data_IF_011476868816
#
_entry.id   IF_011476868816
#
_cell.length_a   1.000
_cell.length_b   1.000
_cell.length_c   1.000
_cell.angle_alpha   90.00
_cell.angle_beta   90.00
_cell.angle_gamma   90.00
#
_symmetry.space_group_name_H-M   'P 1'
#
loop_
_entity.id
_entity.type
_entity.pdbx_description
1 polymer ?
#
# COMPACT_ATOMS: atom_id res chain seq x y z
N UNK A 1 -29.00 -21.98 -13.21
CA UNK A 1 -29.92 -20.71 -13.49
C UNK A 1 -29.22 -19.78 -13.12
N UNK A 2 -28.91 -19.03 -12.17
CA UNK A 2 -27.74 -18.03 -12.24
C UNK A 2 -26.79 -18.27 -13.07
N UNK A 3 -25.52 -19.48 -13.02
CA UNK A 3 -24.39 -19.57 -13.79
C UNK A 3 -25.24 -19.50 -15.56
N UNK A 4 -26.09 -19.68 -16.07
CA UNK A 4 -26.40 -20.43 -17.23
C UNK A 4 -26.92 -18.76 -17.71
N UNK A 5 -27.53 -17.94 -16.84
CA UNK A 5 -28.06 -16.54 -17.30
C UNK A 5 -26.54 -15.90 -17.34
N UNK A 6 -25.60 -16.04 -16.56
CA UNK A 6 -24.51 -14.80 -16.49
C UNK A 6 -23.87 -15.22 -17.85
N UNK A 7 -23.22 -16.48 -18.14
CA UNK A 7 -22.84 -17.73 -19.20
C UNK A 7 -23.43 -16.88 -20.50
N UNK A 8 -24.68 -16.72 -20.68
CA UNK A 8 -25.07 -16.05 -22.08
C UNK A 8 -25.22 -14.30 -22.33
N UNK A 9 -25.17 -14.04 -20.84
CA UNK A 9 -24.79 -12.12 -20.83
C UNK A 9 -23.35 -12.07 -21.47
N UNK A 10 -22.40 -12.82 -20.84
CA UNK A 10 -20.69 -12.56 -21.26
C UNK A 10 -21.07 -13.16 -22.47
N UNK A 11 -21.66 -14.22 -23.02
CA UNK A 11 -21.09 -14.77 -24.43
C UNK A 11 -22.05 -13.86 -25.61
N UNK A 12 -23.17 -13.44 -24.79
CA UNK A 12 -24.14 -12.10 -25.52
C UNK A 12 -23.08 -10.62 -25.39
N UNK A 13 -22.24 -10.47 -25.07
CA UNK A 13 -21.28 -9.14 -24.85
C UNK A 13 -22.05 -7.73 -24.32
N UNK A 14 -22.75 -8.24 -23.31
CA UNK A 14 -23.75 -7.50 -22.38
C UNK A 14 -23.16 -6.52 -21.83
N UNK A 15 -22.02 -5.95 -21.72
CA UNK A 15 -21.10 -4.82 -21.17
C UNK A 15 -20.77 -4.29 -22.20
N UNK A 16 -20.06 -4.69 -23.28
CA UNK A 16 -20.01 -3.46 -24.78
C UNK A 16 -21.69 -3.31 -25.00
N UNK A 17 -22.44 -3.85 -25.34
CA UNK A 17 -24.23 -3.26 -25.29
C UNK A 17 -24.33 -2.41 -24.30
N UNK A 18 -24.31 -2.99 -23.31
CA UNK A 18 -24.60 -1.31 -22.15
C UNK A 18 -23.55 -0.24 -22.35
N UNK A 19 -22.44 -0.12 -22.45
CA UNK A 19 -21.54 0.73 -22.83
C UNK A 19 -22.01 1.61 -24.11
N UNK A 20 -22.60 0.89 -25.07
CA UNK A 20 -23.14 1.64 -26.07
C UNK A 20 -24.11 2.02 -25.59
N UNK A 21 -25.35 2.14 -24.88
CA UNK A 21 -26.11 2.82 -24.24
C UNK A 21 -26.16 3.65 -23.30
N UNK A 22 -24.86 3.21 -22.60
CA UNK A 22 -24.68 4.69 -21.56
C UNK A 22 -24.05 5.87 -22.41
N UNK A 23 -23.73 5.62 -23.43
CA UNK A 23 -23.18 6.43 -24.34
C UNK A 23 -24.16 7.73 -24.64
N UNK A 24 -25.28 7.28 -24.64
CA UNK A 24 -26.64 7.77 -25.13
C UNK A 24 -27.39 8.70 -24.17
N UNK A 25 -26.96 8.38 -22.64
CA UNK A 25 -27.60 8.69 -21.65
C UNK A 25 -27.37 10.21 -21.43
N UNK A 26 -28.40 10.49 -21.27
CA UNK A 26 -28.30 12.27 -20.38
C UNK A 26 -28.61 12.35 -19.04
N UNK A 27 -27.44 12.05 -17.96
CA UNK A 27 -27.86 12.34 -17.03
C UNK A 27 -28.62 13.72 -15.83
N UNK A 28 -28.93 14.83 -17.06
CA UNK A 28 -29.56 15.66 -16.68
C UNK A 28 -31.07 15.41 -16.52
N UNK A 29 -31.73 14.26 -17.18
CA UNK A 29 -32.82 13.49 -17.22
C UNK A 29 -32.75 12.62 -16.39
N UNK A 30 -33.64 12.85 -14.85
CA UNK A 30 -33.54 11.57 -13.57
C UNK A 30 -33.87 10.97 -14.01
N UNK A 31 -34.65 10.12 -14.87
CA UNK A 31 -34.60 8.61 -15.66
C UNK A 31 -33.92 8.19 -16.37
N UNK A 32 -33.07 8.52 -17.07
CA UNK A 32 -31.51 8.12 -17.64
C UNK A 32 -30.82 8.21 -16.74
N UNK A 33 -30.19 9.39 -15.44
CA UNK A 33 -29.47 8.95 -14.19
C UNK A 33 -29.63 7.90 -13.41
N UNK A 34 -31.02 7.19 -13.36
CA UNK A 34 -31.10 6.21 -13.08
C UNK A 34 -30.78 4.76 -13.91
N UNK A 35 -31.07 5.02 -15.19
CA UNK A 35 -30.94 4.26 -16.10
C UNK A 35 -28.82 4.14 -16.08
N UNK A 36 -28.24 5.21 -15.92
CA UNK A 36 -26.52 4.92 -15.96
C UNK A 36 -26.64 4.05 -14.13
N UNK A 37 -27.13 4.36 -13.32
CA UNK A 37 -27.18 4.21 -11.83
C UNK A 37 -27.22 2.36 -11.92
N UNK A 38 -28.56 2.18 -12.68
CA UNK A 38 -29.20 0.62 -12.90
C UNK A 38 -27.94 -0.24 -13.66
N UNK A 39 -26.98 0.28 -14.77
CA UNK A 39 -25.85 -0.24 -15.66
C UNK A 39 -24.87 -0.44 -14.57
N UNK A 40 -24.53 0.47 -13.72
CA UNK A 40 -23.17 0.09 -13.18
C UNK A 40 -23.54 -1.20 -11.80
N UNK A 41 -24.86 -1.10 -11.59
CA UNK A 41 -25.38 -2.32 -10.59
C UNK A 41 -25.27 -3.38 -11.07
N UNK A 42 -25.80 -3.95 -12.37
CA UNK A 42 -25.16 -5.06 -13.31
C UNK A 42 -23.77 -5.15 -13.42
N UNK A 43 -22.79 -4.41 -13.88
CA UNK A 43 -21.71 -4.69 -13.53
C UNK A 43 -21.23 -5.25 -12.11
N UNK A 44 -21.42 -4.85 -11.11
CA UNK A 44 -21.17 -4.63 -9.93
C UNK A 44 -21.61 -6.36 -9.72
N UNK A 45 -22.50 -6.68 -9.60
CA UNK A 45 -23.36 -7.76 -9.23
C UNK A 45 -22.82 -8.55 -10.23
N UNK A 46 -22.50 -8.63 -11.45
CA UNK A 46 -21.70 -10.06 -12.16
C UNK A 46 -20.39 -9.87 -11.80
N UNK A 47 -19.54 -8.76 -11.39
CA UNK A 47 -18.54 -8.85 -10.65
C UNK A 47 -17.76 -9.68 -9.79
N UNK A 48 -19.44 -9.41 -8.96
CA UNK A 48 -18.80 -10.40 -7.55
C UNK A 48 -19.44 -11.67 -7.57
N UNK A 49 -20.48 -12.24 -8.88
CA UNK A 49 -20.81 -13.75 -9.11
C UNK A 49 -19.55 -14.09 -9.99
N UNK A 50 -18.68 -13.52 -10.66
CA UNK A 50 -17.96 -13.92 -11.45
C UNK A 50 -16.93 -13.15 -12.06
N UNK A 51 -15.63 -13.22 -11.16
CA UNK A 51 -14.80 -11.84 -11.37
C UNK A 51 -13.96 -11.81 -12.34
N UNK A 52 -14.18 -13.13 -13.09
CA UNK A 52 -13.27 -13.24 -13.87
C UNK A 52 -13.62 -12.68 -15.40
N UNK A 53 -14.76 -12.03 -15.77
CA UNK A 53 -15.55 -11.42 -16.52
C UNK A 53 -15.35 -9.69 -16.31
N UNK A 54 -14.71 -9.34 -15.23
CA UNK A 54 -14.13 -7.97 -15.12
C UNK A 54 -13.20 -7.41 -16.29
N UNK A 55 -12.15 -8.19 -16.46
CA UNK A 55 -11.09 -8.22 -17.82
C UNK A 55 -11.84 -8.07 -18.87
N UNK A 56 -12.67 -8.51 -19.44
CA UNK A 56 -13.67 -8.56 -20.77
C UNK A 56 -14.50 -7.25 -20.82
N UNK A 57 -14.76 -7.33 -19.47
CA UNK A 57 -15.68 -5.84 -19.26
C UNK A 57 -15.54 -4.78 -19.46
N UNK A 58 -13.94 -4.76 -19.03
CA UNK A 58 -13.11 -3.21 -19.26
C UNK A 58 -12.93 -3.03 -20.70
N UNK A 59 -12.08 -4.56 -21.04
CA UNK A 59 -11.95 -4.03 -22.73
C UNK A 59 -12.41 -3.74 -23.84
N UNK A 60 -14.08 -4.43 -23.23
CA UNK A 60 -15.26 -3.45 -23.94
C UNK A 60 -15.85 -2.46 -23.82
N UNK A 61 -14.92 -1.46 -23.34
CA UNK A 61 -15.43 -0.16 -22.87
C UNK A 61 -15.61 0.59 -22.04
N UNK A 62 -15.54 -0.02 -20.71
CA UNK A 62 -16.64 0.18 -19.34
C UNK A 62 -15.47 1.03 -18.95
N UNK A 63 -14.11 0.55 -18.69
CA UNK A 63 -12.67 1.19 -18.20
C UNK A 63 -12.85 2.74 -18.97
N UNK A 64 -12.82 2.47 -19.85
CA UNK A 64 -12.79 3.94 -20.92
C UNK A 64 -13.83 4.58 -20.59
N UNK A 65 -14.84 3.95 -20.27
CA UNK A 65 -17.05 4.86 -20.04
C UNK A 65 -16.13 5.43 -18.57
N UNK A 66 -15.98 4.90 -17.99
CA UNK A 66 -15.75 5.47 -16.19
C UNK A 66 -14.51 6.58 -16.26
N UNK A 67 -13.42 5.86 -16.71
CA UNK A 67 -12.42 7.40 -16.94
C UNK A 67 -13.38 8.98 -17.25
N UNK A 68 -13.49 8.66 -18.39
CA UNK A 68 -14.38 10.03 -19.26
C UNK A 68 -15.62 10.36 -18.14
N UNK A 69 -16.61 9.62 -17.60
CA UNK A 69 -17.07 10.17 -15.93
C UNK A 69 -16.74 10.72 -15.07
N UNK A 70 -15.82 9.76 -14.78
CA UNK A 70 -15.02 10.83 -13.48
C UNK A 70 -14.04 11.73 -13.60
N UNK A 71 -13.88 12.15 -15.08
CA UNK A 71 -12.90 13.60 -15.44
C UNK A 71 -13.88 14.02 -15.96
N UNK A 72 -15.38 14.25 -16.30
CA UNK A 72 -16.78 14.78 -16.37
C UNK A 72 -16.14 16.37 -15.78
N UNK A 73 -16.46 17.12 -15.85
CA UNK A 73 -16.55 18.58 -15.64
C UNK A 73 -17.57 18.80 -15.26
N UNK A 74 -18.64 17.69 -13.79
CA UNK A 74 -19.80 17.64 -13.60
C UNK A 74 -19.58 17.80 -11.78
N UNK A 75 -20.48 18.67 -11.14
CA UNK A 75 -21.03 18.54 -10.00
C UNK A 75 -20.57 16.93 -9.49
N UNK A 76 -20.28 16.64 -8.20
CA UNK A 76 -19.95 15.37 -7.60
C UNK A 76 -21.81 15.23 -7.49
N UNK A 77 -21.72 13.92 -7.56
CA UNK A 77 -23.30 13.08 -7.35
C UNK A 77 -23.15 11.52 -7.15
N UNK A 78 -24.30 10.64 -7.12
CA UNK A 78 -24.26 9.50 -6.47
C UNK A 78 -23.33 8.36 -7.43
N UNK A 79 -23.69 9.11 -9.03
CA UNK A 79 -23.03 8.48 -9.84
C UNK A 79 -21.59 8.52 -10.29
N UNK A 80 -21.23 9.69 -9.92
CA UNK A 80 -19.58 9.64 -10.19
C UNK A 80 -19.12 8.87 -8.57
N UNK A 81 -19.57 8.84 -7.34
CA UNK A 81 -19.34 7.80 -6.37
C UNK A 81 -19.14 6.23 -6.78
N UNK A 82 -20.49 5.88 -7.44
CA UNK A 82 -20.99 4.34 -7.98
C UNK A 82 -19.75 4.02 -8.94
N UNK A 83 -19.70 5.26 -10.12
CA UNK A 83 -18.36 5.34 -10.97
C UNK A 83 -16.90 4.66 -10.08
N UNK A 84 -16.31 5.03 -9.25
CA UNK A 84 -15.17 5.27 -8.55
C UNK A 84 -15.20 3.76 -7.51
N UNK A 85 -16.36 3.35 -7.52
CA UNK A 85 -16.50 2.02 -6.84
C UNK A 85 -16.31 0.61 -7.89
N UNK A 86 -16.78 1.12 -8.73
CA UNK A 86 -16.88 0.11 -10.10
C UNK A 86 -15.78 0.04 -10.72
N UNK A 87 -14.88 1.08 -10.50
CA UNK A 87 -13.45 1.15 -10.75
C UNK A 87 -12.62 0.57 -10.33
N UNK A 88 -12.69 0.42 -8.56
CA UNK A 88 -11.99 -0.19 -7.77
C UNK A 88 -12.15 -1.82 -8.24
N UNK A 89 -13.35 -2.09 -8.00
CA UNK A 89 -13.26 -3.68 -8.05
C UNK A 89 -13.16 -4.10 -9.55
N UNK A 90 -12.74 -3.25 -10.88
CA UNK A 90 -12.55 -3.86 -11.88
C UNK A 90 -11.27 -3.79 -11.57
N UNK A 91 -10.49 -3.01 -11.04
CA UNK A 91 -9.08 -3.30 -10.70
C UNK A 91 -8.30 -4.29 -10.16
N UNK A 92 -9.30 -4.53 -9.22
CA UNK A 92 -8.70 -5.55 -8.16
C UNK A 92 -8.11 -6.89 -8.21
N UNK A 93 -7.23 -7.56 -8.23
CA UNK A 93 -6.16 -8.54 -8.31
C UNK A 93 -6.11 -8.71 -9.82
N UNK A 94 -6.67 -7.69 -10.66
CA UNK A 94 -6.36 -7.57 -12.33
C UNK A 94 -5.45 -7.06 -13.00
N UNK A 95 -4.28 -7.63 -13.25
CA UNK A 95 -3.07 -7.11 -13.79
C UNK A 95 -3.15 -6.23 -15.49
N UNK A 96 -4.39 -7.06 -16.10
CA UNK A 96 -4.78 -6.54 -16.82
C UNK A 96 -5.47 -5.33 -17.43
N UNK A 97 -6.37 -4.67 -16.38
CA UNK A 97 -7.45 -4.30 -16.07
C UNK A 97 -6.58 -2.82 -15.85
N UNK A 98 -5.18 -3.24 -14.60
CA UNK A 98 -4.35 -1.82 -14.19
C UNK A 98 -3.57 -1.63 -15.11
N UNK A 99 -2.87 -2.30 -16.62
CA UNK A 99 -2.19 -2.17 -17.78
C UNK A 99 -3.25 -1.34 -18.19
N UNK A 100 -4.90 -2.10 -18.48
CA UNK A 100 -5.08 -1.03 -19.44
C UNK A 100 -5.51 0.32 -19.07
N UNK A 101 -5.68 0.19 -17.90
CA UNK A 101 -5.96 1.89 -17.14
C UNK A 101 -4.88 2.66 -17.55
N UNK A 102 -3.90 2.16 -17.70
CA UNK A 102 -2.18 2.95 -17.55
C UNK A 102 -2.20 3.40 -18.88
N UNK A 103 -2.79 2.53 -19.92
CA UNK A 103 -2.53 2.83 -21.54
C UNK A 103 -3.41 3.86 -21.81
N UNK A 104 -4.84 3.69 -21.49
CA UNK A 104 -5.78 5.39 -21.54
C UNK A 104 -5.64 6.54 -20.42
N UNK A 105 -4.18 6.55 -20.41
CA UNK A 105 -4.10 8.11 -19.63
C UNK A 105 -4.37 8.18 -17.97
N UNK A 106 -5.09 6.83 -17.56
CA UNK A 106 -5.83 6.88 -15.97
C UNK A 106 -5.88 7.60 -15.13
N UNK A 107 -4.18 6.92 -14.72
CA UNK A 107 -2.76 7.51 -13.50
C UNK A 107 -3.33 9.07 -13.65
N UNK A 108 -3.71 9.84 -15.17
CA UNK A 108 -3.24 11.50 -14.76
C UNK A 108 -4.98 11.53 -14.61
N UNK A 109 -6.12 10.86 -14.53
CA UNK A 109 -7.06 11.16 -14.13
C UNK A 109 -7.17 10.93 -13.15
N UNK A 110 -6.47 9.92 -12.18
CA UNK A 110 -6.73 9.23 -10.65
C UNK A 110 -6.18 10.90 -10.15
N UNK A 111 -4.88 10.79 -10.53
CA UNK A 111 -3.90 11.87 -9.91
C UNK A 111 -4.87 13.72 -10.13
N UNK A 112 -5.45 13.58 -10.87
CA UNK A 112 -6.41 15.29 -11.30
C UNK A 112 -7.58 15.00 -10.26
N UNK A 113 -7.98 13.63 -10.03
CA UNK A 113 -9.65 14.04 -9.55
C UNK A 113 -9.38 14.14 -8.12
N UNK A 114 -8.06 13.42 -7.87
CA UNK A 114 -7.36 13.30 -5.98
C UNK A 114 -7.02 14.58 -5.72
N UNK A 115 -6.08 15.03 -6.91
CA UNK A 115 -5.80 16.94 -6.45
C UNK A 115 -6.82 17.81 -6.09
N UNK A 116 -7.94 17.87 -6.12
CA UNK A 116 -8.69 18.22 -5.84
C UNK A 116 -8.49 18.93 -4.06
N UNK A 117 -8.65 17.44 -3.53
CA UNK A 117 -8.73 17.37 -1.76
C UNK A 117 -7.17 17.29 -1.37
N UNK A 118 -6.73 18.28 -2.07
CA UNK A 118 -4.23 18.08 -1.79
C UNK A 118 -4.51 19.62 -0.67
N UNK A 119 -5.66 20.39 -0.78
CA UNK A 119 -5.82 21.71 0.41
C UNK A 119 -7.08 21.52 1.20
N UNK A 120 -8.14 20.98 1.00
CA UNK A 120 -9.79 20.89 1.15
C UNK A 120 -9.96 19.74 1.56
N UNK A 121 -10.42 19.46 2.90
CA UNK A 121 -11.43 17.81 3.25
C UNK A 121 -12.64 18.02 2.28
N UNK A 122 -12.80 16.74 2.01
CA UNK A 122 -14.43 16.55 0.66
C UNK A 122 -15.53 17.50 1.66
N UNK A 123 -16.60 17.51 1.44
CA UNK A 123 -17.74 18.64 1.90
C UNK A 123 -18.59 17.56 2.74
N UNK A 124 -18.56 16.41 2.09
CA UNK A 124 -19.55 15.23 2.34
C UNK A 124 -18.72 14.05 2.54
N UNK A 125 -19.38 13.01 3.34
CA UNK A 125 -19.38 11.27 3.44
C UNK A 125 -19.13 10.64 2.61
N UNK A 126 -20.04 10.79 1.06
CA UNK A 126 -20.11 10.02 0.53
C UNK A 126 -18.84 10.76 -0.74
N UNK A 127 -18.56 12.12 -0.70
CA UNK A 127 -17.65 12.28 -1.62
C UNK A 127 -16.11 12.05 -1.16
N UNK A 128 -15.83 11.55 0.42
CA UNK A 128 -14.59 11.53 1.45
C UNK A 128 -14.79 9.93 0.62
N UNK A 129 -15.63 8.80 0.71
CA UNK A 129 -16.10 7.74 0.31
C UNK A 129 -15.31 7.52 -1.00
N UNK A 130 -16.20 8.31 -2.39
CA UNK A 130 -15.45 8.75 -3.62
C UNK A 130 -13.71 8.33 -3.72
N UNK A 131 -13.38 9.63 -2.67
CA UNK A 131 -11.58 10.16 -2.98
C UNK A 131 -10.95 8.60 -2.15
N UNK A 132 -11.41 7.71 -1.11
CA UNK A 132 -10.82 6.55 -0.83
C UNK A 132 -10.72 5.53 -1.93
N UNK A 133 -11.99 5.61 -2.64
CA UNK A 133 -12.16 4.59 -3.90
C UNK A 133 -10.93 4.70 -4.82
N UNK A 134 -10.71 5.90 -5.02
CA UNK A 134 -9.73 6.69 -5.78
C UNK A 134 -8.74 6.67 -5.46
N UNK A 135 -8.28 6.53 -4.05
CA UNK A 135 -6.76 6.01 -3.50
C UNK A 135 -6.70 4.61 -3.67
N UNK A 136 -7.67 3.79 -3.91
CA UNK A 136 -7.66 2.14 -3.72
C UNK A 136 -7.17 1.79 -5.11
N UNK A 137 -8.06 2.02 -5.73
CA UNK A 137 -7.72 1.81 -7.10
C UNK A 137 -6.37 2.66 -7.75
N UNK A 138 -5.76 3.70 -7.56
CA UNK A 138 -4.70 4.26 -7.89
C UNK A 138 -3.31 3.48 -7.17
N UNK A 139 -3.76 2.77 -5.53
CA UNK A 139 -2.44 1.76 -4.83
C UNK A 139 -2.67 0.62 -5.76
N UNK A 140 -3.98 -0.11 -6.00
CA UNK A 140 -4.28 -0.89 -7.12
C UNK A 140 -3.40 -0.92 -8.28
N UNK A 141 -3.62 0.19 -8.95
CA UNK A 141 -2.47 0.35 -10.03
C UNK A 141 -0.90 0.40 -10.15
N UNK A 142 -0.69 0.90 -9.01
CA UNK A 142 0.93 0.99 -8.60
C UNK A 142 1.41 -0.66 -7.94
N UNK A 143 0.64 -1.66 -8.23
CA UNK A 143 0.95 -2.91 -8.07
C UNK A 143 1.48 -3.16 -9.30
N UNK A 144 1.35 -3.14 -10.35
CA UNK A 144 1.92 -3.25 -11.56
C UNK A 144 3.07 -1.92 -11.90
N UNK A 145 3.84 -2.83 -12.52
CA UNK A 145 5.56 -2.02 -12.61
C UNK A 145 5.59 -1.23 -13.76
N UNK A 146 4.57 -1.12 -15.02
CA UNK A 146 4.76 -0.50 -16.11
C UNK A 146 3.98 1.41 -15.56
N UNK A 147 2.54 1.34 -14.43
CA UNK A 147 2.54 2.22 -14.13
C UNK A 147 3.29 3.19 -12.91
N UNK A 148 4.21 2.39 -12.48
CA UNK A 148 5.57 3.13 -11.59
C UNK A 148 5.89 4.51 -12.14
N UNK A 149 6.05 4.16 -13.56
CA UNK A 149 6.77 5.24 -13.89
C UNK A 149 5.70 6.44 -14.77
N UNK A 150 4.49 5.66 -15.17
CA UNK A 150 3.22 7.02 -15.72
C UNK A 150 3.00 7.36 -14.27
N UNK A 151 2.46 6.79 -12.98
CA UNK A 151 2.92 8.14 -11.83
C UNK A 151 3.89 8.87 -11.64
N UNK A 152 5.04 8.84 -11.58
CA UNK A 152 6.44 9.39 -11.95
C UNK A 152 5.84 10.69 -13.11
N UNK A 153 5.87 10.19 -14.12
CA UNK A 153 5.84 11.25 -14.81
C UNK A 153 4.38 12.39 -14.27
N UNK A 154 3.29 11.85 -14.12
CA UNK A 154 1.76 12.68 -13.87
C UNK A 154 2.07 13.12 -12.67
N UNK A 155 3.32 13.52 -11.85
CA UNK A 155 3.86 13.90 -10.40
C UNK A 155 3.14 13.49 -9.51
N UNK A 156 2.54 12.04 -9.69
CA UNK A 156 2.13 11.84 -8.54
C UNK A 156 2.97 12.03 -7.02
N UNK A 157 4.24 11.78 -7.00
CA UNK A 157 5.26 11.96 -5.98
C UNK A 157 4.99 13.26 -5.46
N UNK A 158 4.95 14.24 -6.42
CA UNK A 158 4.86 16.28 -5.85
C UNK A 158 3.35 16.27 -5.33
N UNK A 159 2.32 15.40 -6.09
CA UNK A 159 1.19 15.80 -4.96
C UNK A 159 1.09 15.11 -3.63
N UNK A 160 1.58 13.48 -3.99
CA UNK A 160 1.38 12.92 -2.52
C UNK A 160 2.21 13.84 -1.20
N UNK A 161 2.97 14.26 -1.27
CA UNK A 161 4.08 14.90 -0.93
C UNK A 161 3.59 15.85 -0.25
N UNK A 162 2.86 16.76 -1.05
CA UNK A 162 2.28 17.66 -0.87
C UNK A 162 0.75 17.74 0.00
N UNK A 163 -0.09 16.14 -0.27
CA UNK A 163 -0.95 16.06 0.93
C UNK A 163 -0.70 15.90 2.27
N UNK A 164 0.78 15.05 2.11
CA UNK A 164 1.54 14.91 3.41
C UNK A 164 1.68 16.45 4.18
N UNK A 165 1.82 17.09 3.48
CA UNK A 165 2.37 18.69 4.01
C UNK A 165 1.30 19.72 4.49
N UNK A 166 -0.01 19.50 3.79
CA UNK A 166 -1.16 19.84 3.84
C UNK A 166 -1.99 19.31 5.08
N UNK A 167 -1.75 18.15 5.66
CA UNK A 167 -2.50 17.91 6.56
C UNK A 167 -4.05 17.55 7.07
N UNK A 168 -4.17 17.60 5.61
CA UNK A 168 -5.98 17.21 5.22
C UNK A 168 -5.80 16.00 5.49
N UNK A 169 -7.23 15.31 5.23
CA UNK A 169 -7.90 14.28 5.63
C UNK A 169 -7.39 13.36 4.52
N UNK A 170 -6.81 13.50 3.59
CA UNK A 170 -6.61 12.97 2.38
C UNK A 170 -4.82 12.62 2.46
N UNK A 171 -4.11 12.82 4.11
CA UNK A 171 -2.87 12.35 3.99
C UNK A 171 -2.61 10.72 4.39
N UNK A 172 -3.74 10.22 5.13
CA UNK A 172 -3.75 8.92 5.51
C UNK A 172 -3.48 8.19 4.22
N UNK A 173 -3.94 8.08 3.07
CA UNK A 173 -4.08 7.69 1.68
C UNK A 173 -2.96 7.86 1.33
N UNK A 174 -2.60 9.16 0.80
CA UNK A 174 -1.24 9.49 0.49
C UNK A 174 0.26 8.63 0.84
N UNK A 175 0.15 8.56 2.30
CA UNK A 175 1.09 8.08 2.73
C UNK A 175 0.95 6.52 2.53
N UNK A 176 -0.08 5.66 2.30
CA UNK A 176 -0.36 4.85 1.46
C UNK A 176 0.40 4.35 0.21
N UNK A 177 -0.36 5.37 -0.54
CA UNK A 177 0.15 5.54 -1.96
C UNK A 177 1.83 6.11 -2.12
N UNK A 178 2.39 6.23 -1.53
CA UNK A 178 3.85 6.55 -1.26
C UNK A 178 4.79 5.26 -1.02
N UNK A 179 3.96 4.58 -0.41
CA UNK A 179 4.35 3.15 0.17
C UNK A 179 4.51 2.20 -1.31
N UNK A 180 3.24 1.91 -1.42
CA UNK A 180 3.54 1.23 -2.89
C UNK A 180 4.02 1.88 -4.37
N UNK A 181 4.03 3.15 -4.16
CA UNK A 181 5.18 3.64 -5.45
C UNK A 181 6.53 3.28 -5.14
N UNK A 182 7.02 2.77 -4.06
CA UNK A 182 8.42 2.48 -3.44
C UNK A 182 8.95 1.73 -3.62
N UNK A 183 8.02 0.76 -3.09
CA UNK A 183 8.27 -0.64 -2.63
C UNK A 183 8.66 -1.80 -3.72
N UNK A 184 10.06 -2.63 -3.68
CA UNK A 184 10.25 -3.38 -4.51
C UNK A 184 11.49 -2.22 -5.54
N UNK A 185 12.15 -3.54 -6.83
CA UNK A 185 12.86 -2.58 -7.37
C UNK A 185 12.65 -2.07 -8.21
N UNK A 186 11.39 -1.88 -8.93
CA UNK A 186 10.85 -0.95 -9.44
C UNK A 186 10.40 0.15 -9.11
N UNK A 187 10.52 0.85 -7.87
CA UNK A 187 10.30 1.68 -6.94
C UNK A 187 11.41 2.85 -7.09
N UNK A 188 12.23 2.18 -7.69
CA UNK A 188 13.83 3.02 -7.15
C UNK A 188 13.66 3.85 -8.17
N UNK A 189 13.25 4.41 -9.06
CA UNK A 189 12.95 5.44 -9.76
C UNK A 189 12.35 7.01 -8.77
N UNK A 190 11.29 6.37 -8.07
CA UNK A 190 10.40 6.97 -7.39
C UNK A 190 11.00 7.54 -6.46
N UNK A 191 11.94 6.68 -5.59
CA UNK A 191 12.63 6.39 -4.54
C UNK A 191 13.70 7.77 -4.78
N UNK A 192 14.35 7.82 -5.35
CA UNK A 192 15.35 8.72 -5.49
C UNK A 192 14.35 10.48 -6.07
N UNK A 193 13.39 10.11 -7.32
CA UNK A 193 12.64 11.33 -6.96
C UNK A 193 12.34 11.67 -5.89
N UNK A 194 11.36 11.02 -4.98
CA UNK A 194 10.76 11.46 -3.73
C UNK A 194 12.33 12.21 -2.87
N UNK A 195 13.13 11.91 -3.12
CA UNK A 195 14.11 12.43 -2.16
C UNK A 195 14.37 13.50 -2.85
N UNK A 196 14.71 13.81 -4.17
CA UNK A 196 14.69 15.19 -4.92
C UNK A 196 14.00 16.28 -4.47
N UNK A 197 12.64 16.17 -4.36
CA UNK A 197 11.63 16.53 -3.90
C UNK A 197 11.20 17.03 -2.61
N UNK A 198 12.36 17.11 -1.68
CA UNK A 198 12.41 17.33 -0.61
C UNK A 198 11.55 16.08 0.23
N UNK A 199 11.09 15.27 -0.01
CA UNK A 199 10.33 13.96 0.59
C UNK A 199 10.73 13.85 2.06
N UNK A 200 12.09 13.84 1.76
CA UNK A 200 12.84 13.55 3.35
C UNK A 200 12.49 14.12 4.70
N UNK A 201 12.22 15.84 4.28
CA UNK A 201 11.86 17.21 4.76
C UNK A 201 10.13 16.51 5.63
N UNK A 202 9.29 16.00 4.76
CA UNK A 202 8.16 15.34 5.02
C UNK A 202 7.84 14.18 5.80
N UNK A 203 8.57 12.86 5.41
CA UNK A 203 8.81 11.34 5.96
C UNK A 203 9.03 11.22 7.80
N UNK A 204 10.40 12.24 7.75
CA UNK A 204 11.14 11.92 8.99
C UNK A 204 9.77 12.44 10.06
N UNK A 205 9.34 13.62 10.00
CA UNK A 205 8.49 14.29 10.79
C UNK A 205 7.33 13.52 11.50
N UNK A 206 6.74 12.59 10.15
CA UNK A 206 6.03 11.26 10.80
C UNK A 206 6.11 10.19 11.12
N UNK A 207 7.74 10.00 10.73
CA UNK A 207 8.67 8.72 11.65
C UNK A 207 8.61 9.26 12.98
N UNK A 208 9.22 10.51 13.24
CA UNK A 208 9.33 10.84 15.05
C UNK A 208 8.36 10.88 15.48
N UNK A 209 7.24 11.23 14.72
CA UNK A 209 6.05 11.22 15.72
C UNK A 209 4.82 11.12 14.64
N UNK A 210 4.06 10.01 15.38
CA UNK A 210 2.69 8.98 14.69
C UNK A 210 1.79 9.87 14.76
N UNK A 211 0.51 10.71 13.97
CA UNK A 211 -0.31 11.34 14.30
C UNK A 211 -1.64 10.80 15.23
N UNK A 212 -2.05 11.73 16.03
CA UNK A 212 -2.80 10.94 17.35
C UNK A 212 -4.29 10.44 16.13
N UNK A 213 -4.64 10.01 16.51
CA UNK A 213 -6.28 9.55 16.27
C UNK A 213 -7.49 9.99 16.73
N UNK A 214 -7.23 11.65 15.92
CA UNK A 214 -8.77 12.47 17.08
C UNK A 214 -9.88 12.03 16.74
N UNK A 215 -10.37 11.24 15.55
CA UNK A 215 -11.50 10.80 14.74
C UNK A 215 -11.56 9.64 14.57
N UNK A 216 -12.91 9.06 14.36
CA UNK A 216 -13.26 7.99 14.52
C UNK A 216 -12.42 7.11 13.05
N UNK A 217 -12.54 8.25 12.14
CA UNK A 217 -12.08 8.08 10.65
C UNK A 217 -10.72 8.43 10.56
N UNK A 218 -9.46 7.72 10.05
CA UNK A 218 -8.32 8.15 9.32
C UNK A 218 -7.38 6.75 10.16
N UNK A 219 -6.47 6.89 9.91
CA UNK A 219 -4.98 5.34 9.70
C UNK A 219 -4.62 5.19 11.27
N UNK A 220 -4.89 3.84 11.72
CA UNK A 220 -4.52 3.57 13.38
C UNK A 220 -2.85 4.17 13.58
N UNK A 221 -2.91 4.20 14.51
CA UNK A 221 -1.18 4.71 15.11
C UNK A 221 -0.27 3.31 13.85
N UNK A 222 -0.38 2.08 14.45
CA UNK A 222 0.23 0.71 13.77
C UNK A 222 0.59 1.30 12.15
N UNK A 223 -0.83 1.49 11.44
CA UNK A 223 -0.45 1.99 9.47
C UNK A 223 0.10 2.50 9.76
N UNK A 224 0.12 4.16 10.12
CA UNK A 224 0.62 4.75 9.99
C UNK A 224 2.26 4.31 9.97
N UNK A 225 2.64 3.89 11.36
CA UNK A 225 3.95 3.56 11.03
C UNK A 225 4.56 2.43 10.24
N UNK A 226 3.82 1.33 10.00
CA UNK A 226 4.07 0.46 8.80
C UNK A 226 4.30 1.38 7.80
N UNK A 227 3.05 1.82 7.62
CA UNK A 227 3.67 2.60 6.37
C UNK A 227 5.02 3.55 6.14
N UNK A 228 4.98 4.45 7.22
CA UNK A 228 6.26 4.93 7.50
C UNK A 228 7.77 4.17 7.57
N UNK A 229 8.01 2.84 8.04
CA UNK A 229 8.87 1.81 7.85
C UNK A 229 9.06 1.13 7.03
N UNK A 230 7.93 0.86 5.92
CA UNK A 230 8.10 0.17 4.85
C UNK A 230 8.69 1.53 3.67
N UNK A 231 8.39 2.64 3.73
CA UNK A 231 9.24 3.65 2.61
C UNK A 231 10.16 3.82 3.04
N UNK A 232 10.99 4.28 4.64
CA UNK A 232 12.32 3.88 5.18
C UNK A 232 13.27 2.70 4.67
N UNK A 233 12.75 1.39 5.29
CA UNK A 233 12.85 0.30 4.29
C UNK A 233 13.13 0.34 2.62
N UNK A 234 12.04 0.74 1.93
CA UNK A 234 12.20 0.54 0.43
C UNK A 234 13.71 1.98 -0.15
N UNK A 235 13.26 2.84 0.55
CA UNK A 235 14.47 4.06 0.13
C UNK A 235 15.90 3.43 0.96
N UNK A 236 16.32 2.90 1.84
CA UNK A 236 17.19 2.02 2.25
C UNK A 236 17.65 0.81 1.27
N UNK A 237 17.34 0.22 1.01
CA UNK A 237 17.08 -0.87 -0.42
C UNK A 237 17.46 -0.13 -1.75
N UNK A 238 16.74 0.95 -2.27
CA UNK A 238 16.56 1.82 -3.42
C UNK A 238 17.91 2.35 -3.85
N UNK A 239 17.58 3.61 -2.37
CA UNK A 239 18.54 4.72 -3.17
C UNK A 239 20.36 4.01 -3.03
N UNK A 240 20.85 4.70 -3.90
CA UNK A 240 22.22 5.00 -4.22
C UNK A 240 22.33 6.01 -4.03
N UNK A 241 24.25 6.86 -4.44
CA UNK A 241 24.39 7.99 -4.82
C UNK A 241 24.13 8.86 -3.67
N UNK A 242 24.11 10.42 -3.78
CA UNK A 242 23.91 11.18 -3.20
C UNK A 242 22.52 11.46 -2.61
N UNK A 243 21.61 10.85 -2.88
CA UNK A 243 20.05 10.61 -2.39
C UNK A 243 20.13 9.68 -1.09
N UNK A 244 21.13 8.51 -1.38
CA UNK A 244 21.03 7.91 -0.09
C UNK A 244 22.02 7.94 0.82
N UNK A 245 23.24 9.02 0.44
CA UNK A 245 24.58 9.57 1.29
C UNK A 245 23.04 10.84 2.32
N UNK A 246 21.86 11.60 1.65
CA UNK A 246 21.57 12.35 2.08
C UNK A 246 20.57 11.31 3.25
N UNK A 247 19.69 10.47 3.02
CA UNK A 247 19.08 9.73 3.55
C UNK A 247 19.93 9.15 4.96
N UNK A 248 21.30 8.50 5.11
CA UNK A 248 21.74 8.29 6.02
C UNK A 248 22.29 9.58 6.50
N UNK A 249 22.36 10.63 6.02
CA UNK A 249 22.75 11.97 7.28
C UNK A 249 21.69 12.23 8.00
N UNK A 250 19.98 11.93 7.88
CA UNK A 250 18.97 11.94 8.36
C UNK A 250 19.02 11.13 9.72
N UNK A 251 20.00 10.31 9.99
CA UNK A 251 19.98 9.04 10.88
C UNK A 251 20.93 9.46 12.10
N UNK A 252 22.32 10.64 11.53
CA UNK A 252 23.06 11.17 12.12
C UNK A 252 23.34 12.00 12.75
N UNK A 253 21.74 13.05 12.78
CA UNK A 253 21.05 14.43 12.88
C UNK A 253 20.64 14.26 14.63
N UNK A 254 21.29 15.28 15.07
CA UNK A 254 20.71 15.60 16.35
C UNK A 254 21.28 14.60 17.59
N UNK A 255 22.42 14.08 17.32
CA UNK A 255 22.96 12.97 18.28
C UNK A 255 22.22 11.65 18.07
N UNK A 256 21.79 11.41 16.37
CA UNK A 256 21.33 10.10 16.23
C UNK A 256 20.27 10.29 16.61
N UNK A 257 19.07 11.06 16.78
CA UNK A 257 17.23 11.13 17.12
C UNK A 257 16.93 9.72 16.88
N UNK A 258 17.10 9.64 15.64
CA UNK A 258 16.13 8.87 14.27
C UNK A 258 16.59 7.36 14.76
N UNK A 259 17.76 6.90 15.66
CA UNK A 259 18.37 6.04 15.74
C UNK A 259 17.48 5.20 16.99
N UNK A 260 17.08 6.36 17.91
CA UNK A 260 16.57 6.78 19.19
C UNK A 260 15.53 5.85 19.01
N UNK A 261 14.64 6.85 18.11
CA UNK A 261 13.15 6.86 17.45
C UNK A 261 12.60 5.39 17.00
N UNK A 262 14.38 4.54 16.25
CA UNK A 262 13.79 3.47 15.68
C UNK A 262 14.43 2.45 16.50
N UNK A 263 14.93 2.34 17.57
CA UNK A 263 14.90 1.37 18.49
C UNK A 263 13.89 1.54 19.97
N UNK A 264 13.29 3.17 19.84
CA UNK A 264 11.87 2.66 20.72
C UNK A 264 10.84 1.81 19.80
N UNK A 265 10.87 2.27 18.82
CA UNK A 265 9.96 1.28 17.94
C UNK A 265 10.15 -0.09 18.15
N UNK A 266 11.44 -0.50 17.37
CA UNK A 266 11.72 -1.76 18.30
C UNK A 266 11.16 -2.07 18.78
N UNK A 267 11.77 -1.90 20.19
CA UNK A 267 11.23 -2.42 21.38
C UNK A 267 9.48 -2.39 21.73
N UNK A 268 8.99 -1.60 21.20
CA UNK A 268 7.30 -1.44 21.20
C UNK A 268 6.98 -2.21 20.77
N UNK A 269 6.97 -3.23 19.48
CA UNK A 269 6.60 -4.15 18.36
C UNK A 269 7.53 -5.23 18.73
N UNK A 270 8.43 -5.42 19.70
CA UNK A 270 9.32 -6.43 20.25
C UNK A 270 8.81 -6.92 21.50
N UNK A 271 7.79 -6.32 22.38
CA UNK A 271 7.13 -6.71 23.46
C UNK A 271 5.58 -6.85 23.10
N UNK A 272 5.21 -6.39 22.08
CA UNK A 272 4.02 -6.70 21.61
C UNK A 272 3.99 -8.52 20.95
N UNK A 273 4.88 -8.67 20.24
CA UNK A 273 5.28 -9.66 19.27
C UNK A 273 5.37 -11.07 20.43
N UNK A 274 6.84 -10.53 21.33
CA UNK A 274 6.75 -11.98 22.51
C UNK A 274 5.60 -12.44 22.93
N UNK A 275 4.89 -10.92 23.39
CA UNK A 275 3.11 -11.58 24.08
C UNK A 275 2.22 -12.82 22.75
N UNK A 276 2.42 -12.27 21.96
CA UNK A 276 1.77 -13.02 21.26
C UNK A 276 2.30 -14.08 20.53
N UNK A 277 3.81 -14.56 20.46
CA UNK A 277 4.46 -15.59 20.66
C UNK A 277 4.14 -16.77 21.62
N UNK A 278 4.39 -15.92 23.04
CA UNK A 278 4.28 -16.55 24.12
C UNK A 278 2.34 -17.16 24.22
N UNK A 279 1.70 -16.54 23.94
CA UNK A 279 0.19 -16.93 23.87
C UNK A 279 0.10 -18.23 22.80
N UNK A 280 0.18 -17.88 21.59
CA UNK A 280 0.71 -19.21 20.10
C UNK A 280 1.10 -20.25 20.94
N UNK A 281 2.26 -20.22 21.75
CA UNK A 281 3.03 -21.26 21.92
C UNK A 281 2.42 -22.17 23.51
N UNK A 282 1.69 -21.22 24.01
CA UNK A 282 0.98 -21.70 25.39
C UNK A 282 -0.69 -22.91 24.56
N UNK A 283 -1.14 -21.80 23.80
CA UNK A 283 -2.28 -22.72 22.67
C UNK A 283 -1.89 -24.09 21.76
N UNK A 284 -0.39 -23.77 21.35
CA UNK A 284 0.07 -24.96 20.49
C UNK A 284 0.47 -26.08 21.51
N UNK A 285 0.59 -25.89 22.87
CA UNK A 285 1.18 -26.85 23.93
C UNK A 285 -0.73 -27.95 24.27
N UNK A 286 -1.42 -26.45 24.57
CA UNK A 286 -3.01 -26.98 24.57
C UNK A 286 -3.63 -27.92 23.81
N UNK A 287 -3.37 -27.40 22.15
CA UNK A 287 -3.80 -28.62 21.66
C UNK A 287 -3.50 -29.85 21.37
N UNK A 288 -1.98 -29.74 21.59
CA UNK A 288 -0.84 -31.22 21.90
C UNK A 288 -1.79 -31.94 22.84
N UNK A 289 -1.51 -31.34 23.81
CA UNK A 289 -2.57 -32.25 25.17
C UNK A 289 -3.74 -32.42 25.07
N UNK A 290 -4.55 -31.96 24.17
CA UNK A 290 -5.86 -32.03 23.53
C UNK A 290 -5.95 -33.55 22.27
N UNK A 291 -4.73 -33.09 22.09
CA UNK A 291 -4.80 -34.78 20.72
C UNK A 291 -4.94 -33.64 19.74
N UNK A 292 -5.39 -32.44 19.70
CA UNK A 292 -5.53 -31.65 18.04
C UNK A 292 -4.09 -31.88 17.34
N UNK A 293 -4.65 -31.91 16.30
CA UNK A 293 -3.71 -32.17 14.82
C UNK A 293 -3.46 -29.92 14.40
N UNK A 294 -2.08 -29.33 14.43
CA UNK A 294 -1.75 -28.19 14.54
C UNK A 294 -1.70 -28.66 12.59
N UNK A 295 -3.07 -27.99 11.98
CA UNK A 295 -2.62 -27.84 9.67
C UNK A 295 -2.63 -26.43 9.85
N UNK A 296 -2.17 -26.49 8.48
CA UNK A 296 -2.26 -24.87 7.66
C UNK A 296 -3.29 -24.10 8.50
N UNK A 297 -4.57 -24.11 7.82
CA UNK A 297 -5.07 -22.97 8.62
C UNK A 297 -5.24 -23.00 10.02
N UNK A 298 -4.79 -23.42 11.28
CA UNK A 298 -4.25 -22.96 12.76
C UNK A 298 -3.19 -22.36 12.66
N UNK A 299 -1.73 -22.77 11.31
CA UNK A 299 -0.68 -22.19 11.33
C UNK A 299 -1.17 -20.91 10.58
N UNK A 300 -2.16 -20.36 9.98
CA UNK A 300 -2.48 -19.56 9.18
C UNK A 300 -3.34 -18.32 9.76
N UNK A 301 -3.71 -18.63 10.91
CA UNK A 301 -4.59 -18.16 11.98
C UNK A 301 -4.27 -17.44 13.14
N UNK A 302 -2.48 -18.10 13.61
CA UNK A 302 -1.42 -18.12 14.22
C UNK A 302 -0.65 -16.79 13.39
N UNK A 303 -0.45 -17.19 12.23
CA UNK A 303 0.31 -15.86 11.61
C UNK A 303 -0.30 -14.53 11.10
N UNK A 304 -1.90 -14.82 10.96
CA UNK A 304 -2.86 -13.78 11.58
C UNK A 304 -2.41 -12.72 12.70
N UNK A 305 -2.30 -13.56 13.52
CA UNK A 305 -2.69 -13.00 14.85
C UNK A 305 -0.84 -12.47 14.97
N UNK A 306 0.08 -12.74 14.27
CA UNK A 306 1.20 -12.18 14.43
C UNK A 306 1.29 -10.64 13.07
N UNK A 307 0.63 -10.99 12.47
CA UNK A 307 0.32 -9.36 11.62
C UNK A 307 -0.53 -8.87 12.36
N UNK A 308 -0.93 -9.02 13.39
CA UNK A 308 -2.01 -8.30 14.24
C UNK A 308 -1.22 -7.10 15.03
N UNK A 309 -0.21 -8.50 15.72
CA UNK A 309 0.73 -7.78 16.62
C UNK A 309 1.78 -6.87 16.50
N UNK A 310 1.74 -6.68 15.13
CA UNK A 310 3.02 -5.83 14.23
C UNK A 310 4.32 -6.23 13.48
N UNK A 311 4.14 -7.71 13.14
CA UNK A 311 5.15 -8.87 12.72
C UNK A 311 5.48 -7.53 11.44
N UNK A 312 5.27 -7.45 10.29
CA UNK A 312 5.70 -6.21 9.21
C UNK A 312 6.15 -5.10 9.97
N UNK A 313 5.55 -4.44 10.83
CA UNK A 313 6.40 -3.10 10.98
C UNK A 313 7.99 -3.75 12.19
N UNK A 314 7.45 -4.53 12.94
CA UNK A 314 9.09 -5.09 13.02
C UNK A 314 10.26 -5.78 12.21
N UNK A 315 9.84 -6.90 11.29
CA UNK A 315 10.39 -7.21 10.22
C UNK A 315 11.23 -5.80 9.58
N UNK A 316 10.46 -4.65 9.38
CA UNK A 316 10.76 -3.32 8.51
C UNK A 316 11.82 -2.59 9.19
N UNK A 317 11.47 -2.64 11.09
CA UNK A 317 12.34 -2.09 11.74
C UNK A 317 13.82 -2.51 11.78
N UNK A 318 13.63 -3.99 11.91
CA UNK A 318 14.88 -5.00 12.04
C UNK A 318 15.57 -4.69 10.46
N UNK A 319 15.37 -4.70 9.43
CA UNK A 319 15.38 -4.54 8.32
C UNK A 319 16.35 -3.02 8.16
N UNK A 320 15.88 -1.61 8.25
CA UNK A 320 16.07 -0.77 8.73
C UNK A 320 16.86 -0.36 9.34
N UNK A 321 17.30 -1.21 10.81
CA UNK A 321 18.37 -1.61 11.27
C UNK A 321 19.98 -2.02 10.87
N UNK A 322 19.69 -3.23 10.27
CA UNK A 322 20.60 -3.81 9.58
C UNK A 322 21.04 -2.86 8.42
N UNK A 323 19.91 -2.60 7.48
CA UNK A 323 20.67 -1.25 6.63
C UNK A 323 21.71 -0.33 6.65
N UNK A 324 21.34 0.61 8.07
CA UNK A 324 21.68 1.92 8.31
C UNK A 324 23.28 1.13 8.86
N UNK A 325 23.44 0.12 9.80
CA UNK A 325 24.54 -0.17 10.30
C UNK A 325 25.95 -1.27 9.42
N UNK A 326 25.38 -1.19 7.85
CA UNK A 326 26.06 -1.80 6.99
C UNK A 326 26.18 -0.69 6.39
N UNK A 327 25.95 1.11 6.39
CA UNK A 327 26.59 2.22 5.84
C UNK A 327 27.76 2.57 6.55
N UNK A 328 28.63 1.83 7.21
CA UNK A 328 30.16 2.22 6.95
C UNK A 328 29.84 3.63 8.16
N UNK A 329 28.85 3.73 8.97
CA UNK A 329 29.03 5.17 10.24
C UNK A 329 28.92 4.51 11.19
N UNK A 330 30.05 4.90 12.06
CA UNK A 330 30.65 4.45 13.19
C UNK A 330 29.68 4.58 14.15
N UNK A 331 28.78 5.80 13.95
CA UNK A 331 27.90 6.80 15.18
C UNK A 331 26.64 5.86 15.14
N UNK A 332 26.22 5.71 13.98
CA UNK A 332 24.79 4.64 14.08
C UNK A 332 24.66 3.49 14.98
N UNK A 333 26.09 2.78 14.23
CA UNK A 333 26.38 1.34 14.89
C UNK A 333 26.65 1.46 16.18
N UNK A 334 27.84 2.50 16.76
CA UNK A 334 27.52 2.43 17.77
C UNK A 334 26.34 3.00 18.94
N UNK A 335 25.28 3.38 18.51
CA UNK A 335 24.23 3.96 18.71
C UNK A 335 23.18 2.95 19.44
N UNK A 336 22.74 1.97 18.25
CA UNK A 336 22.32 0.51 17.76
C UNK A 336 22.65 -0.33 19.04
N UNK A 337 23.91 -0.98 18.97
CA UNK A 337 24.40 -1.89 19.64
C UNK A 337 24.27 -0.72 21.71
N UNK A 338 24.61 0.61 21.78
CA UNK A 338 24.91 0.82 22.92
C UNK A 338 23.54 0.60 23.85
N UNK A 339 22.19 0.97 22.70
CA UNK A 339 20.88 1.05 23.23
C UNK A 339 20.32 -0.70 23.38
N UNK A 340 20.97 -1.34 22.84
CA UNK A 340 20.32 -3.26 23.21
C UNK A 340 20.82 -3.41 24.08
N UNK A 341 22.52 -3.31 24.41
CA UNK A 341 23.11 -3.24 25.42
C UNK A 341 22.35 -3.17 26.95
N UNK A 342 21.75 -1.66 26.70
CA UNK A 342 21.25 -1.72 28.12
C UNK A 342 19.70 -1.56 28.39
N UNK A 343 19.23 -2.02 26.82
CA UNK A 343 17.74 -3.01 27.56
C UNK A 343 17.70 -4.47 27.51
N UNK A 344 19.01 -4.67 27.72
CA UNK A 344 19.05 -6.18 27.82
C UNK A 344 18.17 -7.24 26.84
N UNK A 345 18.21 -6.26 25.76
CA UNK A 345 18.22 -7.00 24.35
C UNK A 345 18.97 -7.59 23.26
N UNK A 346 19.08 -8.51 22.86
CA UNK A 346 20.15 -9.13 21.93
C UNK A 346 20.17 -9.29 20.38
N UNK A 347 21.26 -7.95 19.60
CA UNK A 347 21.70 -8.58 18.39
C UNK A 347 21.35 -9.65 17.83
N UNK A 348 21.07 -11.27 18.21
CA UNK A 348 20.28 -12.38 17.69
C UNK A 348 19.21 -12.55 17.99
N UNK A 349 18.29 -11.34 18.32
CA UNK A 349 16.92 -11.74 18.01
C UNK A 349 16.53 -10.65 16.75
N UNK A 350 17.38 -9.64 16.94
CA UNK A 350 17.23 -8.89 15.24
C UNK A 350 17.41 -9.92 14.52
N UNK A 351 19.16 -10.61 14.29
CA UNK A 351 19.16 -11.25 13.17
C UNK A 351 18.04 -12.88 13.08
N UNK A 352 17.49 -12.97 14.25
CA UNK A 352 16.24 -14.07 13.93
C UNK A 352 15.21 -13.51 13.00
N UNK A 353 14.67 -12.49 13.68
CA UNK A 353 13.28 -11.77 12.58
C UNK A 353 13.96 -11.40 10.90
N UNK A 354 15.13 -11.02 10.97
CA UNK A 354 15.45 -10.53 9.94
C UNK A 354 16.11 -12.14 8.86
N UNK A 355 16.07 -12.89 9.31
CA UNK A 355 16.16 -14.53 8.63
C UNK A 355 14.79 -14.48 8.30
N UNK A 356 13.79 -14.87 9.14
CA UNK A 356 12.32 -15.00 8.65
C UNK A 356 11.29 -13.96 7.77
N UNK A 357 12.13 -12.74 7.83
CA UNK A 357 11.75 -11.93 6.82
C UNK A 357 12.20 -11.82 5.42
N UNK A 358 12.99 -12.82 5.32
CA UNK A 358 14.19 -13.27 4.21
C UNK A 358 13.82 -14.62 3.62
N UNK A 359 13.00 -14.88 4.40
CA UNK A 359 12.37 -16.68 3.80
C UNK A 359 11.23 -16.54 3.04
N UNK A 360 10.10 -15.03 3.86
CA UNK A 360 9.07 -14.88 3.39
C UNK A 360 9.14 -14.00 2.30
N UNK A 361 10.12 -13.52 1.43
CA UNK A 361 10.61 -12.44 0.85
C UNK A 361 10.09 -12.87 -0.92
N UNK A 362 9.34 -11.73 -1.63
CA UNK A 362 9.49 -11.49 -2.77
C UNK A 362 8.12 -12.93 -3.33
N UNK A 363 6.97 -13.43 -2.41
CA UNK A 363 5.92 -13.74 -2.72
C UNK A 363 5.26 -13.36 -4.11
N UNK A 364 4.78 -14.17 -5.38
CA UNK A 364 4.51 -13.56 -6.40
C UNK A 364 5.93 -13.21 -7.26
N UNK A 365 6.58 -13.18 -6.68
CA UNK A 365 7.36 -12.93 -7.78
C UNK A 365 8.52 -14.33 -8.35
N UNK A 366 9.60 -14.12 -9.59
CA UNK A 366 10.30 -15.46 -9.95
C UNK A 366 11.04 -16.14 -8.96
N UNK A 367 11.19 -17.53 -8.82
CA UNK A 367 12.25 -17.84 -7.58
C UNK A 367 13.48 -17.21 -7.83
N UNK A 368 14.28 -17.07 -9.20
CA UNK A 368 15.16 -16.14 -9.23
C UNK A 368 15.85 -15.04 -8.40
N UNK A 369 14.53 -13.81 -8.49
CA UNK A 369 14.17 -13.00 -7.62
C UNK A 369 14.00 -13.56 -6.44
N UNK A 370 13.46 -14.24 -5.59
CA UNK A 370 13.44 -14.38 -4.57
C UNK A 370 15.12 -15.05 -3.80
N UNK A 371 15.65 -16.23 -4.41
CA UNK A 371 17.34 -16.47 -4.09
C UNK A 371 17.86 -15.13 -3.88
N UNK A 372 17.97 -13.83 -5.16
CA UNK A 372 19.02 -13.08 -4.97
C UNK A 372 18.45 -11.82 -3.61
N UNK A 373 17.24 -11.58 -3.64
CA UNK A 373 16.73 -10.97 -2.71
C UNK A 373 17.16 -11.59 -1.45
N UNK A 374 16.84 -12.59 -0.74
CA UNK A 374 17.30 -13.48 0.36
C UNK A 374 18.82 -13.64 0.53
N UNK A 375 19.60 -13.72 -0.43
CA UNK A 375 21.01 -13.77 -0.65
C UNK A 375 21.47 -11.73 0.05
N UNK A 376 20.70 -10.82 -0.43
CA UNK A 376 20.81 -9.71 -0.49
C UNK A 376 20.86 -9.37 1.36
N UNK A 377 19.58 -9.68 1.82
CA UNK A 377 19.05 -9.26 2.77
C UNK A 377 19.65 -10.46 4.08
N UNK A 378 20.19 -11.39 3.75
CA UNK A 378 21.13 -11.91 4.71
C UNK A 378 22.72 -11.68 4.84
N UNK A 379 23.16 -10.95 3.31
CA UNK A 379 24.71 -10.53 3.46
C UNK A 379 24.20 -9.55 4.57
N UNK A 380 23.79 -8.57 4.72
CA UNK A 380 23.58 -7.26 5.58
C UNK A 380 23.60 -8.04 7.23
N UNK A 381 23.11 -9.09 7.34
CA UNK A 381 23.51 -9.65 8.51
C UNK A 381 25.33 -9.79 8.94
N UNK A 382 25.88 -10.44 8.40
CA UNK A 382 27.34 -10.48 7.93
C UNK A 382 28.47 -9.37 8.91
N UNK A 383 27.56 -8.10 8.73
CA UNK A 383 28.64 -6.80 8.96
C UNK A 383 27.82 -6.14 10.46
N UNK A 384 26.86 -6.60 10.74
CA UNK A 384 25.60 -6.11 11.58
C UNK A 384 26.55 -6.31 13.12
#
# INVERSE_FOLDING_TARGET
GAEVLIDALVDGQVVALLVQNLERLDESVKEEADGVHNTLAIVENMAEFRPEMCTEAAQQGLLQWLLKRLKAKMPFDANKLYCSEVLAILLQDNDENRELLGELDGIDVLLQQLSVFKRHNPSTAEEQEMMENLFDSLCSCLMLSSNRERFLKGEGLQLMNLMLREKKISRSSALKVLDHAMIGPEGTDNCHKFVDILGLRTIFPLFMKSPRKIKKVGTTEKEHEEHVCSILASLLRNLRGQQRTRLLNKFTENDSEKVDRLMELHFKYLDAMQVADKKIEGEKHDMVRRGEIIDNDIEDEFYLRRLDAGLFVLQHICYIMAEICNANVPQIRQRVHQILNMRGSSIKIVRHIIKEYAEDIGDGRSAEFRENEQKRILGLLENF
#
